data_IF_834885724683
#
_entry.id   IF_834885724683
#
_cell.length_a   1.000
_cell.length_b   1.000
_cell.length_c   1.000
_cell.angle_alpha   90.00
_cell.angle_beta   90.00
_cell.angle_gamma   90.00
#
_symmetry.space_group_name_H-M   'P 1'
#
loop_
_entity.id
_entity.type
_entity.pdbx_description
1 polymer ?
#
# COMPACT_ATOMS: atom_id res chain seq x y z
N UNK A 1 2.25 -7.79 -23.33
CA UNK A 1 2.74 -7.19 -24.96
C UNK A 1 2.35 -5.42 -24.58
N UNK A 2 3.03 -5.09 -25.58
CA UNK A 2 3.28 -3.16 -25.40
C UNK A 2 2.06 -2.95 -26.51
N UNK A 3 0.56 -2.18 -25.66
CA UNK A 3 -0.23 -1.83 -26.21
C UNK A 3 0.39 -0.80 -27.72
N UNK A 4 -0.21 -0.60 -28.93
CA UNK A 4 0.57 0.12 -29.68
C UNK A 4 -0.25 1.62 -29.19
N UNK A 5 1.62 2.39 -29.33
CA UNK A 5 1.19 3.91 -29.24
C UNK A 5 0.05 4.47 -30.24
N UNK A 6 -0.74 5.59 -29.66
CA UNK A 6 -2.02 5.96 -30.08
C UNK A 6 -1.44 7.53 -31.04
N UNK A 7 -2.13 8.09 -32.25
CA UNK A 7 -1.94 8.94 -32.78
C UNK A 7 -2.07 10.12 -31.64
N UNK A 8 -3.21 9.89 -30.60
CA UNK A 8 -3.43 11.11 -29.59
C UNK A 8 -2.11 11.25 -28.77
N UNK A 9 -1.41 10.10 -28.22
CA UNK A 9 -0.06 10.44 -27.56
C UNK A 9 0.72 10.58 -28.18
N UNK A 10 1.27 10.36 -29.64
CA UNK A 10 1.73 11.13 -30.41
C UNK A 10 2.04 12.83 -30.38
N UNK A 11 0.88 13.14 -30.13
CA UNK A 11 0.36 14.82 -30.80
C UNK A 11 0.64 15.68 -29.55
N UNK A 12 -0.01 14.81 -28.34
CA UNK A 12 0.66 15.27 -27.08
C UNK A 12 1.87 15.64 -26.57
N UNK A 13 2.91 14.58 -27.01
CA UNK A 13 4.17 14.82 -26.90
C UNK A 13 4.94 16.15 -27.58
N UNK A 14 3.91 16.55 -28.80
CA UNK A 14 4.25 17.68 -29.70
C UNK A 14 3.89 19.02 -28.66
N UNK A 15 2.76 19.21 -28.11
CA UNK A 15 2.31 19.79 -27.60
C UNK A 15 3.01 21.08 -25.81
N UNK A 16 3.99 20.15 -26.13
CA UNK A 16 4.87 20.63 -24.43
C UNK A 16 3.91 20.09 -22.89
N UNK A 17 2.76 19.39 -23.04
CA UNK A 17 2.71 18.73 -22.59
C UNK A 17 2.28 17.50 -22.37
N UNK A 18 3.81 17.16 -22.67
CA UNK A 18 4.55 15.55 -22.49
C UNK A 18 4.22 15.17 -21.34
N UNK A 19 3.31 13.77 -20.91
CA UNK A 19 3.03 13.18 -19.77
C UNK A 19 4.48 12.94 -19.06
N UNK A 20 4.55 13.43 -18.16
CA UNK A 20 5.89 13.68 -17.26
C UNK A 20 6.25 11.99 -17.35
N UNK A 21 7.24 11.15 -17.51
CA UNK A 21 8.06 10.05 -18.00
C UNK A 21 8.03 9.86 -16.10
N UNK A 22 7.17 8.67 -15.95
CA UNK A 22 7.20 8.15 -14.83
C UNK A 22 8.71 7.92 -13.63
N UNK A 23 8.81 8.21 -12.77
CA UNK A 23 9.77 8.03 -12.15
C UNK A 23 10.44 6.39 -11.38
N UNK A 24 9.28 6.11 -11.07
CA UNK A 24 8.87 4.49 -10.81
C UNK A 24 8.70 3.56 -11.70
N UNK A 25 9.68 2.32 -11.45
CA UNK A 25 9.63 1.64 -12.03
C UNK A 25 8.10 0.68 -12.94
N UNK A 26 7.26 0.62 -11.85
CA UNK A 26 6.16 -0.39 -12.11
C UNK A 26 4.88 0.50 -12.20
N UNK A 27 4.39 0.43 -13.55
CA UNK A 27 3.08 0.72 -13.67
C UNK A 27 1.88 0.04 -13.83
N UNK A 28 1.29 -0.71 -12.47
CA UNK A 28 0.47 -1.36 -11.66
C UNK A 28 -0.47 -0.89 -10.93
N UNK A 29 -0.40 0.56 -11.29
CA UNK A 29 -1.13 1.15 -10.14
C UNK A 29 -2.02 2.62 -10.81
N UNK A 30 -2.91 3.07 -10.83
CA UNK A 30 -3.44 4.11 -11.36
C UNK A 30 -3.15 5.47 -10.49
N UNK A 31 -2.43 4.99 -9.32
CA UNK A 31 -1.55 6.27 -8.39
C UNK A 31 -0.34 6.50 -9.35
N UNK A 32 -0.28 7.64 -9.36
CA UNK A 32 0.93 9.05 -9.91
C UNK A 32 2.19 8.50 -8.65
N UNK A 33 3.31 9.17 -9.06
CA UNK A 33 4.80 9.26 -8.49
C UNK A 33 4.13 10.09 -6.92
N UNK A 34 3.31 11.47 -7.09
CA UNK A 34 3.37 12.22 -6.11
C UNK A 34 2.12 11.69 -5.04
N UNK A 35 1.34 10.33 -5.38
CA UNK A 35 0.66 9.99 -4.65
C UNK A 35 1.38 8.71 -4.04
N UNK A 36 2.84 7.98 -4.73
CA UNK A 36 2.77 6.93 -3.89
C UNK A 36 4.16 7.61 -2.76
N UNK A 37 4.94 9.06 -2.97
CA UNK A 37 5.54 8.98 -2.16
C UNK A 37 4.86 9.61 -1.26
N UNK A 38 3.36 10.59 -1.46
CA UNK A 38 2.64 11.22 -0.13
C UNK A 38 1.78 9.98 0.44
N UNK A 39 2.02 9.15 0.25
CA UNK A 39 1.53 7.81 1.08
C UNK A 39 2.71 7.17 1.84
N UNK A 40 3.84 6.99 1.16
CA UNK A 40 5.14 6.34 1.58
C UNK A 40 6.06 6.96 2.84
N UNK A 41 6.16 8.59 1.93
CA UNK A 41 6.91 9.43 2.70
C UNK A 41 6.34 10.14 3.70
N UNK A 42 5.10 10.83 3.49
CA UNK A 42 4.65 11.96 3.94
C UNK A 42 4.81 13.15 2.89
N UNK A 43 3.75 14.21 3.18
CA UNK A 43 4.18 15.62 2.45
C UNK A 43 5.18 16.16 2.37
N UNK A 44 5.89 16.44 3.52
CA UNK A 44 7.70 17.25 4.07
C UNK A 44 8.55 16.21 2.86
N UNK A 45 8.32 15.32 2.59
CA UNK A 45 9.40 14.53 1.89
C UNK A 45 9.15 15.07 0.17
N UNK A 46 7.90 14.83 -0.06
CA UNK A 46 7.44 15.27 -1.46
C UNK A 46 7.64 16.94 -1.66
N UNK A 47 7.88 17.46 -0.83
CA UNK A 47 8.18 19.32 -0.43
C UNK A 47 9.75 19.51 -0.73
N UNK A 48 10.24 18.11 -0.44
CA UNK A 48 11.83 18.78 -0.26
C UNK A 48 12.20 17.65 -1.95
N UNK A 49 11.70 16.84 -2.11
CA UNK A 49 12.31 16.01 -3.40
C UNK A 49 11.93 17.12 -4.42
N UNK A 50 10.48 18.09 -4.50
CA UNK A 50 10.25 18.98 -5.39
C UNK A 50 11.60 20.10 -5.40
N UNK A 51 12.08 20.70 -4.36
CA UNK A 51 12.75 21.42 -4.68
C UNK A 51 14.28 20.31 -5.05
N UNK A 52 14.56 19.30 -4.71
CA UNK A 52 15.57 18.77 -5.52
C UNK A 52 15.81 18.60 -6.75
N UNK A 53 14.46 18.39 -7.18
CA UNK A 53 14.33 18.00 -8.78
C UNK A 53 14.51 19.60 -9.40
N UNK A 54 14.22 20.72 -9.09
CA UNK A 54 14.77 22.34 -9.80
C UNK A 54 16.06 22.09 -9.95
N UNK A 55 17.01 21.35 -9.30
CA UNK A 55 18.30 21.93 -9.55
C UNK A 55 18.83 20.92 -10.59
N UNK A 56 18.30 19.90 -10.96
CA UNK A 56 18.90 18.82 -12.64
C UNK A 56 19.85 18.09 -11.93
N UNK A 57 20.23 17.99 -11.15
CA UNK A 57 21.76 17.90 -10.96
C UNK A 57 21.75 15.88 -10.44
N UNK A 58 20.36 15.38 -10.00
CA UNK A 58 20.41 13.68 -9.19
C UNK A 58 19.28 13.41 -9.95
N UNK A 59 19.85 12.69 -11.31
CA UNK A 59 19.23 11.84 -12.08
C UNK A 59 19.01 10.39 -10.95
N UNK A 60 20.56 10.49 -11.10
CA UNK A 60 20.47 8.40 -10.86
C UNK A 60 20.24 8.32 -8.93
N UNK A 61 20.32 8.93 -8.10
CA UNK A 61 19.94 9.10 -6.91
C UNK A 61 18.52 8.97 -6.93
N UNK A 62 17.88 9.73 -7.61
CA UNK A 62 16.36 9.72 -7.25
C UNK A 62 15.95 8.64 -8.12
N UNK A 63 16.42 8.15 -9.17
CA UNK A 63 15.91 6.88 -9.75
C UNK A 63 15.99 5.66 -8.39
N UNK A 64 17.04 5.73 -8.16
CA UNK A 64 17.01 4.81 -7.08
C UNK A 64 16.58 4.80 -5.96
N UNK A 65 15.98 6.00 -5.25
CA UNK A 65 14.48 6.39 -4.56
C UNK A 65 13.63 5.99 -5.27
N UNK A 66 13.09 5.79 -6.11
CA UNK A 66 12.04 5.99 -6.83
C UNK A 66 11.56 4.36 -6.69
N UNK A 67 13.03 3.89 -6.92
CA UNK A 67 12.49 1.85 -7.52
C UNK A 67 12.55 1.59 -5.55
N UNK A 68 13.21 1.90 -4.55
CA UNK A 68 12.38 1.85 -3.03
C UNK A 68 11.29 2.04 -3.28
N UNK A 69 10.77 2.79 -3.52
CA UNK A 69 9.30 3.78 -3.43
C UNK A 69 8.01 2.71 -4.12
N UNK A 70 8.45 2.41 -5.02
CA UNK A 70 8.01 1.30 -5.97
C UNK A 70 7.77 0.14 -5.74
N UNK A 71 9.07 -0.93 -4.95
CA UNK A 71 8.88 -1.37 -4.23
C UNK A 71 8.23 -2.37 -2.64
N UNK A 72 8.54 -0.62 -2.04
CA UNK A 72 7.49 -0.81 -1.11
C UNK A 72 5.65 -0.96 -1.39
N UNK A 73 5.36 0.28 -2.56
CA UNK A 73 4.41 0.31 -2.75
C UNK A 73 3.56 -0.96 -3.56
N UNK A 74 4.68 -1.59 -4.30
CA UNK A 74 3.92 -2.64 -4.96
C UNK A 74 3.53 -3.90 -3.99
N UNK A 75 3.83 -4.29 -3.14
CA UNK A 75 4.04 -5.12 -2.00
C UNK A 75 3.07 -4.54 -1.03
N UNK A 76 2.81 -3.50 -0.70
CA UNK A 76 1.54 -3.05 0.16
C UNK A 76 0.03 -3.27 -0.93
N UNK A 77 -0.05 -3.50 -2.05
CA UNK A 77 -1.05 -3.37 -2.49
C UNK A 77 -1.79 -4.49 -3.38
N UNK A 78 -0.37 -5.58 -3.59
CA UNK A 78 -0.74 -6.46 -3.95
C UNK A 78 -0.49 -7.78 -2.94
N UNK A 79 -2.01 -8.98 -2.58
CA UNK A 79 -1.90 -9.26 -1.00
C UNK A 79 -1.42 -10.58 -1.70
N UNK A 80 -0.96 -11.03 -2.97
CA UNK A 80 0.19 -12.14 -3.10
C UNK A 80 1.23 -11.97 -2.71
N UNK A 81 1.80 -10.97 -3.08
CA UNK A 81 3.28 -10.25 -2.44
C UNK A 81 3.17 -10.19 -0.72
N UNK A 82 2.15 -10.05 -0.21
CA UNK A 82 2.59 -9.90 0.63
C UNK A 82 2.25 -11.17 1.77
N UNK A 83 0.85 -12.28 1.13
CA UNK A 83 1.36 -13.54 1.32
C UNK A 83 2.43 -14.74 1.20
N UNK A 84 3.37 -13.80 -0.12
CA UNK A 84 4.11 -14.63 -0.04
C UNK A 84 5.67 -14.67 0.87
N UNK A 85 5.45 -13.13 1.47
CA UNK A 85 6.85 -12.25 2.12
C UNK A 85 6.67 -13.04 3.60
N UNK A 86 5.02 -13.18 4.42
CA UNK A 86 4.51 -13.38 5.41
C UNK A 86 5.01 -15.46 5.41
N UNK A 87 5.03 -15.96 4.21
CA UNK A 87 5.23 -17.22 4.24
C UNK A 87 6.81 -17.42 4.12
N UNK A 88 7.42 -16.47 4.05
CA UNK A 88 8.97 -16.61 3.62
C UNK A 88 9.55 -15.41 4.31
N UNK A 89 10.00 -15.32 5.61
CA UNK A 89 10.70 -14.81 6.26
C UNK A 89 11.82 -14.75 5.16
N UNK A 90 12.91 -15.35 4.53
CA UNK A 90 13.57 -15.24 3.90
C UNK A 90 14.19 -14.49 3.04
N UNK A 91 12.59 -14.04 2.41
CA UNK A 91 12.57 -13.32 1.36
C UNK A 91 11.97 -12.27 1.13
N UNK A 92 11.69 -11.73 2.77
CA UNK A 92 11.04 -10.77 3.22
C UNK A 92 12.59 -10.09 3.21
N UNK A 93 13.40 -10.76 4.27
CA UNK A 93 14.86 -10.29 4.75
C UNK A 93 15.65 -9.86 3.34
N UNK A 94 15.59 -10.73 2.33
CA UNK A 94 16.51 -10.31 1.30
C UNK A 94 15.71 -9.33 0.88
N UNK A 95 14.73 -8.62 0.61
CA UNK A 95 13.82 -7.56 -0.17
C UNK A 95 14.36 -6.50 0.92
N UNK A 96 14.11 -6.19 2.17
CA UNK A 96 14.30 -5.76 3.44
C UNK A 96 15.70 -4.93 3.21
N UNK A 97 16.44 -5.96 2.92
CA UNK A 97 18.29 -5.89 2.94
C UNK A 97 18.73 -5.48 1.58
N UNK A 98 17.84 -5.72 0.02
CA UNK A 98 18.05 -5.06 -0.76
C UNK A 98 17.71 -2.87 -0.88
N UNK A 99 16.23 -3.19 -0.37
CA UNK A 99 15.92 -1.54 -0.04
C UNK A 99 17.15 -1.05 0.94
N UNK A 100 17.59 -1.20 2.03
CA UNK A 100 18.59 -0.97 2.67
C UNK A 100 19.87 -0.25 2.00
N UNK A 101 20.20 -1.74 1.44
CA UNK A 101 21.58 -1.02 0.36
C UNK A 101 21.45 -0.23 -0.85
N UNK A 102 19.93 -0.32 -1.55
CA UNK A 102 19.87 1.10 -2.18
C UNK A 102 20.33 1.80 -1.57
N UNK A 103 19.48 2.50 -0.82
CA UNK A 103 19.37 3.96 0.35
C UNK A 103 21.05 4.11 1.03
N UNK A 104 21.63 3.18 1.56
CA UNK A 104 22.72 3.42 1.87
C UNK A 104 23.70 3.66 0.36
N UNK A 105 23.22 3.33 -0.58
CA UNK A 105 24.45 3.76 -2.08
C UNK A 105 23.88 5.38 -2.52
N UNK A 106 22.50 5.64 -2.04
CA UNK A 106 21.93 7.14 -2.18
C UNK A 106 23.25 7.67 -1.33
N UNK A 107 23.44 7.64 0.07
CA UNK A 107 23.73 8.16 1.10
C UNK A 107 25.20 8.45 0.89
N UNK A 108 25.79 7.09 0.32
CA UNK A 108 27.54 7.33 -0.19
C UNK A 108 27.79 8.37 -1.70
N UNK A 109 26.76 9.03 -2.05
CA UNK A 109 26.90 10.08 -3.12
C UNK A 109 26.48 11.55 -2.72
N UNK A 110 26.46 11.67 -1.30
CA UNK A 110 26.09 13.12 -0.73
C UNK A 110 27.52 13.42 -0.68
N UNK A 111 27.43 15.02 -0.56
CA UNK A 111 28.98 15.18 -0.69
C UNK A 111 28.94 16.73 0.09
N UNK A 112 28.38 17.00 1.11
CA UNK A 112 28.71 17.82 2.12
C UNK A 112 29.39 18.72 1.91
N UNK A 113 30.53 18.98 1.41
CA UNK A 113 31.32 19.74 0.91
C UNK A 113 31.42 21.06 0.13
N UNK A 114 30.57 20.17 -1.34
CA UNK A 114 30.05 20.81 -2.67
C UNK A 114 28.95 21.25 -2.33
N UNK A 115 27.83 20.76 -1.54
CA UNK A 115 26.99 21.41 -1.66
C UNK A 115 25.95 21.15 0.07
N UNK A 116 26.31 22.23 1.07
CA UNK A 116 26.11 21.77 2.37
C UNK A 116 24.33 21.11 2.54
N UNK A 117 24.09 22.51 1.71
CA UNK A 117 22.55 22.79 2.00
C UNK A 117 21.48 21.80 1.68
N UNK A 118 22.15 21.50 0.18
CA UNK A 118 21.52 20.13 -0.65
C UNK A 118 22.03 18.77 -0.24
N UNK A 119 22.95 18.62 0.56
CA UNK A 119 22.86 17.30 1.28
C UNK A 119 22.58 17.32 2.29
N UNK A 120 22.25 18.45 3.92
CA UNK A 120 20.90 18.53 4.31
C UNK A 120 19.52 17.66 3.31
N UNK A 121 19.01 18.57 2.56
CA UNK A 121 17.89 17.77 2.25
C UNK A 121 17.59 16.21 1.59
N UNK A 122 19.14 15.96 0.90
CA UNK A 122 19.27 14.80 0.81
C UNK A 122 19.37 13.77 2.24
N UNK A 123 19.86 14.26 3.10
CA UNK A 123 19.85 13.47 4.01
C UNK A 123 18.28 13.75 5.09
N UNK A 124 17.61 14.54 5.16
CA UNK A 124 15.95 14.43 5.83
C UNK A 124 15.31 13.24 4.79
N UNK A 125 15.70 13.17 3.37
CA UNK A 125 14.86 12.32 2.30
C UNK A 125 15.02 10.84 2.68
N UNK A 126 16.28 10.53 2.92
CA UNK A 126 17.00 9.48 3.47
C UNK A 126 16.81 8.54 4.45
N UNK A 127 16.49 9.52 5.67
CA UNK A 127 16.06 9.46 7.29
C UNK A 127 14.48 8.84 7.14
N UNK A 128 13.31 9.72 6.20
CA UNK A 128 11.92 9.37 5.73
C UNK A 128 12.55 7.98 4.96
N UNK A 129 12.81 8.02 4.28
CA UNK A 129 12.73 6.71 3.34
C UNK A 129 13.16 5.42 4.20
N UNK A 130 14.08 5.61 5.48
CA UNK A 130 14.98 4.88 6.09
C UNK A 130 13.92 4.26 6.98
N UNK A 131 12.94 5.14 7.41
CA UNK A 131 11.99 5.11 8.41
C UNK A 131 11.00 4.53 8.01
N UNK A 132 10.64 4.72 6.55
CA UNK A 132 9.73 4.05 5.52
C UNK A 132 9.96 2.46 5.46
N UNK A 133 10.74 1.88 5.10
CA UNK A 133 11.31 0.69 4.96
C UNK A 133 11.42 0.04 6.24
N UNK A 134 11.98 0.33 7.37
CA UNK A 134 11.28 0.29 8.92
C UNK A 134 9.86 -0.29 9.26
N UNK A 135 8.83 0.77 9.01
CA UNK A 135 7.58 0.66 9.62
C UNK A 135 7.40 -0.51 8.07
N UNK A 136 7.60 -0.70 7.06
CA UNK A 136 7.10 -1.87 6.04
C UNK A 136 7.58 -3.45 6.64
N UNK A 137 9.02 -3.42 6.99
CA UNK A 137 9.11 -4.48 7.55
C UNK A 137 8.26 -4.90 8.90
N UNK A 138 8.44 -4.16 9.94
CA UNK A 138 7.54 -4.00 11.06
C UNK A 138 5.99 -4.53 10.69
N UNK A 139 5.34 -3.94 9.87
CA UNK A 139 4.16 -4.16 9.71
C UNK A 139 3.66 -6.07 9.14
N UNK A 140 4.52 -6.34 8.67
CA UNK A 140 4.72 -8.21 8.63
C UNK A 140 4.52 -8.56 10.03
N UNK A 141 5.14 -8.41 10.83
CA UNK A 141 5.48 -8.93 11.84
C UNK A 141 3.97 -8.27 13.01
N UNK A 142 3.86 -7.23 12.95
CA UNK A 142 2.61 -6.79 13.06
C UNK A 142 1.10 -7.65 12.50
N UNK A 143 0.85 -7.92 11.13
CA UNK A 143 0.25 -8.43 10.71
C UNK A 143 0.08 -10.08 11.15
N UNK A 144 1.45 -10.67 11.02
CA UNK A 144 1.51 -11.87 11.48
C UNK A 144 0.52 -12.27 12.98
N UNK A 145 1.06 -11.63 13.68
CA UNK A 145 0.41 -11.48 15.21
C UNK A 145 -1.60 -11.51 14.74
N UNK A 146 -1.50 -10.81 13.95
CA UNK A 146 -3.08 -10.51 13.70
C UNK A 146 -3.51 -11.81 12.74
N UNK A 147 -3.00 -12.12 12.55
CA UNK A 147 -3.12 -13.06 11.36
C UNK A 147 -3.36 -14.75 12.61
N UNK A 148 -2.61 -14.73 13.87
CA UNK A 148 -2.61 -16.10 14.63
C UNK A 148 -3.63 -15.50 15.61
N UNK A 149 -4.21 -14.30 16.25
CA UNK A 149 -5.05 -14.54 16.77
C UNK A 149 -6.60 -14.17 16.20
N UNK A 150 -6.67 -14.04 15.01
CA UNK A 150 -8.02 -14.60 14.42
C UNK A 150 -7.74 -15.91 14.01
N UNK A 151 -6.90 -16.19 13.86
CA UNK A 151 -6.75 -17.41 13.89
C UNK A 151 -7.71 -18.31 14.61
N UNK A 152 -6.80 -18.36 16.05
CA UNK A 152 -7.03 -18.82 17.39
C UNK A 152 -8.57 -18.83 17.35
N UNK A 153 -9.57 -17.59 17.09
CA UNK A 153 -10.90 -17.45 16.96
C UNK A 153 -11.54 -18.64 16.13
N UNK A 154 -11.17 -18.89 15.23
CA UNK A 154 -11.45 -19.89 13.93
C UNK A 154 -11.63 -21.28 14.44
N UNK A 155 -10.46 -21.91 15.26
CA UNK A 155 -10.67 -23.15 15.94
C UNK A 155 -11.56 -23.83 16.81
N UNK A 156 -12.42 -22.94 17.23
CA UNK A 156 -13.77 -23.15 17.98
C UNK A 156 -14.85 -23.39 17.00
N UNK A 157 -14.46 -23.06 15.60
CA UNK A 157 -15.55 -23.07 14.67
C UNK A 157 -15.19 -23.50 12.81
N UNK A 158 -14.18 -24.18 13.47
CA UNK A 158 -13.74 -25.18 11.92
C UNK A 158 -12.36 -23.67 11.70
N UNK A 159 -11.37 -24.14 11.25
CA UNK A 159 -10.34 -23.19 10.60
C UNK A 159 -9.80 -23.08 9.44
N UNK A 160 -10.85 -23.60 8.35
CA UNK A 160 -11.22 -23.27 7.33
C UNK A 160 -12.38 -22.41 6.49
N UNK A 161 -13.02 -22.05 7.82
CA UNK A 161 -14.22 -20.68 7.91
C UNK A 161 -13.40 -19.20 8.24
N UNK A 162 -11.93 -19.38 7.96
CA UNK A 162 -11.02 -17.68 8.01
C UNK A 162 -10.31 -17.98 6.92
N UNK A 163 -10.25 -17.28 6.25
CA UNK A 163 -9.29 -17.17 4.74
C UNK A 163 -8.14 -15.83 5.10
N UNK A 164 -7.21 -15.32 4.78
CA UNK A 164 -6.39 -15.10 4.80
C UNK A 164 -5.51 -14.80 3.04
N UNK A 165 -5.56 -15.70 2.40
CA UNK A 165 -5.35 -16.16 0.95
C UNK A 165 -5.57 -14.68 -0.22
N UNK A 166 -4.39 -14.55 -0.69
CA UNK A 166 -5.00 -13.71 -2.02
C UNK A 166 -6.02 -13.65 -2.58
N UNK A 167 -6.65 -14.69 -2.63
CA UNK A 167 -7.21 -14.94 -3.70
C UNK A 167 -9.02 -14.31 -2.92
N UNK A 168 -9.09 -14.92 -1.35
CA UNK A 168 -10.14 -14.88 -1.12
C UNK A 168 -10.42 -13.02 -0.52
N UNK A 169 -9.62 -12.68 -0.37
CA UNK A 169 -8.90 -10.78 -0.24
C UNK A 169 -9.50 -10.14 -1.62
N UNK A 170 -8.66 -10.91 -2.67
CA UNK A 170 -9.30 -10.30 -4.25
C UNK A 170 -10.87 -10.63 -4.64
N UNK A 171 -11.28 -11.58 -4.43
CA UNK A 171 -12.40 -11.68 -4.88
C UNK A 171 -13.54 -11.04 -3.23
N UNK A 172 -13.32 -10.34 -2.97
CA UNK A 172 -13.84 -9.72 -1.83
C UNK A 172 -13.22 -8.11 -1.99
N UNK A 173 -12.61 -7.85 -2.86
CA UNK A 173 -12.04 -6.39 -2.93
C UNK A 173 -12.93 -5.34 -2.92
N UNK A 174 -14.15 -5.51 -3.89
CA UNK A 174 -15.05 -4.94 -4.22
C UNK A 174 -16.23 -4.72 -3.56
N UNK A 175 -17.34 -4.18 -3.23
CA UNK A 175 -18.55 -4.24 -3.09
C UNK A 175 -20.03 -4.26 -4.28
N UNK A 176 -20.82 -4.32 -3.92
CA UNK A 176 -21.82 -4.81 -4.96
C UNK A 176 -21.83 -3.57 -5.52
N UNK A 177 -21.27 -2.26 -5.72
CA UNK A 177 -22.13 -0.79 -6.31
C UNK A 177 -20.48 -0.58 -6.65
N UNK A 178 -19.53 -1.53 -6.33
CA UNK A 178 -17.81 -0.78 -7.21
C UNK A 178 -17.52 0.60 -6.48
N UNK A 179 -17.90 0.94 -5.63
CA UNK A 179 -17.80 1.95 -5.25
C UNK A 179 -16.63 2.39 -4.29
N UNK A 180 -16.28 0.87 -3.99
CA UNK A 180 -15.28 0.50 -2.70
C UNK A 180 -14.27 -0.43 -3.13
N UNK A 181 -13.29 -0.22 -2.86
CA UNK A 181 -11.89 -1.15 -3.12
C UNK A 181 -11.04 -0.68 -2.29
N UNK A 182 -11.48 -1.44 -1.46
CA UNK A 182 -10.25 -2.04 -0.06
C UNK A 182 -9.81 -3.34 -0.10
N UNK A 183 -8.78 -3.92 0.14
CA UNK A 183 -8.88 -5.20 0.34
C UNK A 183 -9.12 -5.68 1.75
N UNK A 184 -10.05 -6.77 2.19
CA UNK A 184 -10.16 -6.97 3.38
C UNK A 184 -8.68 -7.52 4.31
N UNK A 185 -8.66 -7.60 5.72
CA UNK A 185 -7.67 -8.20 6.65
C UNK A 185 -8.01 -10.09 6.13
N UNK A 186 -8.99 -10.30 6.19
CA UNK A 186 -9.76 -11.19 6.35
C UNK A 186 -10.99 -11.80 6.22
N UNK A 187 -10.97 -13.10 5.81
CA UNK A 187 -12.48 -13.05 4.58
C UNK A 187 -12.74 -14.25 6.05
N UNK A 188 -14.29 -14.47 6.22
CA UNK A 188 -14.84 -15.69 7.31
C UNK A 188 -15.59 -16.12 6.14
N UNK A 189 -16.14 -17.32 5.98
CA UNK A 189 -16.69 -18.20 5.28
C UNK A 189 -17.36 -19.23 6.49
N UNK A 190 -18.22 -18.88 7.63
CA UNK A 190 -19.04 -19.57 8.41
C UNK A 190 -19.52 -21.07 8.05
N UNK A 191 -20.18 -21.85 7.90
CA UNK A 191 -20.90 -22.42 7.70
C UNK A 191 -22.59 -22.54 8.18
N UNK A 192 -22.42 -22.00 9.63
CA UNK A 192 -23.70 -21.90 9.81
C UNK A 192 -23.81 -20.06 11.09
N UNK A 193 -25.27 -19.85 10.52
CA UNK A 193 -25.26 -18.45 11.48
C UNK A 193 -24.93 -18.27 12.87
N UNK A 194 -24.66 -19.40 13.76
CA UNK A 194 -24.29 -19.89 15.10
C UNK A 194 -22.95 -19.50 14.78
N UNK A 195 -22.31 -19.92 13.55
CA UNK A 195 -20.68 -19.77 14.20
C UNK A 195 -20.27 -17.89 13.75
N UNK A 196 -21.15 -17.35 12.97
CA UNK A 196 -20.97 -16.08 12.67
C UNK A 196 -20.39 -15.18 13.64
N UNK A 197 -21.24 -15.56 14.78
CA UNK A 197 -21.17 -14.57 16.14
C UNK A 197 -20.08 -15.16 16.63
N UNK A 198 -19.55 -15.92 16.60
CA UNK A 198 -18.53 -16.37 17.51
C UNK A 198 -16.78 -15.67 16.83
N UNK A 199 -17.18 -16.04 15.12
CA UNK A 199 -15.98 -15.94 14.46
C UNK A 199 -15.39 -14.00 14.03
N UNK A 200 -16.65 -13.43 14.50
CA UNK A 200 -16.41 -11.92 14.62
C UNK A 200 -16.31 -11.71 16.13
N UNK A 201 -16.82 -11.98 16.91
CA UNK A 201 -16.31 -11.74 17.92
C UNK A 201 -15.38 -12.15 18.59
N UNK A 202 -14.25 -12.86 18.25
CA UNK A 202 -13.18 -13.32 18.37
C UNK A 202 -12.45 -12.53 17.45
N UNK A 203 -12.41 -11.78 15.93
CA UNK A 203 -12.10 -11.24 15.39
C UNK A 203 -11.56 -9.51 15.53
N UNK A 204 -12.71 -9.26 17.09
CA UNK A 204 -13.06 -7.75 17.15
C UNK A 204 -11.30 -7.49 18.43
N UNK A 205 -10.00 -7.05 17.84
CA UNK A 205 -9.65 -6.56 19.42
C UNK A 205 -9.63 -4.92 19.07
N UNK A 206 -9.16 -4.47 20.26
CA UNK A 206 -9.25 -3.27 20.06
C UNK A 206 -8.26 -2.39 19.02
N UNK A 207 -7.26 -3.05 19.04
CA UNK A 207 -6.34 -2.86 17.55
C UNK A 207 -6.96 -2.87 16.20
N UNK A 208 -7.96 -3.74 15.65
CA UNK A 208 -8.66 -4.06 14.69
C UNK A 208 -9.54 -3.48 14.50
N UNK A 209 -9.71 -1.83 13.63
CA UNK A 209 -10.41 -1.50 13.21
C UNK A 209 -11.63 -2.42 12.41
N UNK A 210 -12.25 -3.14 12.55
CA UNK A 210 -13.43 -4.44 11.73
C UNK A 210 -14.63 -3.17 10.87
N UNK A 211 -14.46 -3.57 9.61
CA UNK A 211 -15.34 -3.07 8.81
C UNK A 211 -15.40 -4.50 8.37
N UNK A 212 -17.15 -5.18 9.08
CA UNK A 212 -17.72 -5.74 8.24
C UNK A 212 -18.46 -5.96 7.32
N UNK A 213 -17.56 -6.87 6.05
CA UNK A 213 -18.73 -6.47 4.57
C UNK A 213 -19.20 -8.01 4.64
N UNK A 214 -20.76 -8.05 4.49
CA UNK A 214 -21.43 -9.23 4.38
C UNK A 214 -21.57 -9.62 3.21
N UNK A 215 -20.67 -10.48 2.23
CA UNK A 215 -20.92 -10.92 0.58
C UNK A 215 -21.62 -11.84 0.89
N UNK A 216 -23.18 -11.73 0.69
CA UNK A 216 -23.98 -12.80 0.50
C UNK A 216 -23.76 -13.16 -1.16
N UNK A 217 -23.44 -14.14 -1.81
CA UNK A 217 -24.05 -14.30 -2.85
C UNK A 217 -25.76 -13.88 -2.87
N UNK A 218 -25.79 -12.76 -3.16
CA UNK A 218 -27.38 -12.69 -3.25
C UNK A 218 -27.24 -11.35 -4.97
N UNK A 219 -27.49 -12.37 -5.97
CA UNK A 219 -27.67 -11.60 -7.34
C UNK A 219 -28.60 -10.84 -7.02
N UNK A 220 -28.98 -9.68 -6.32
CA UNK A 220 -30.11 -8.88 -6.47
C UNK A 220 -29.42 -7.21 -7.11
N UNK A 221 -30.40 -7.07 -7.57
CA UNK A 221 -30.05 -5.41 -8.34
C UNK A 221 -30.81 -4.31 -7.34
N UNK A 222 -30.48 -4.89 -6.06
CA UNK A 222 -31.20 -3.25 -5.45
C UNK A 222 -30.28 -2.99 -3.88
N UNK A 223 -29.21 -2.14 -3.67
CA UNK A 223 -28.23 -2.26 -2.75
C UNK A 223 -28.82 -1.66 -1.55
N UNK A 224 -28.69 -3.13 -0.84
CA UNK A 224 -29.51 -3.36 0.67
C UNK A 224 -28.00 -3.45 1.49
N UNK A 225 -26.87 -2.90 1.47
CA UNK A 225 -25.86 -3.41 2.17
C UNK A 225 -25.09 -1.76 2.30
N UNK A 226 -26.39 -0.95 2.97
CA UNK A 226 -26.08 -0.05 3.52
C UNK A 226 -25.12 0.09 5.00
N UNK A 227 -23.67 0.05 5.27
CA UNK A 227 -23.42 0.75 6.56
C UNK A 227 -22.93 2.16 6.17
N UNK A 228 -23.33 3.18 6.93
CA UNK A 228 -23.09 4.81 7.26
C UNK A 228 -21.86 4.93 7.82
N UNK A 229 -20.54 5.50 6.75
CA UNK A 229 -19.55 6.36 7.19
C UNK A 229 -19.25 6.36 9.08
N UNK A 230 -17.75 6.05 9.06
CA UNK A 230 -17.33 6.61 9.92
C UNK A 230 -17.80 6.98 11.36
N UNK A 231 -17.63 6.34 12.38
CA UNK A 231 -17.97 6.47 13.76
C UNK A 231 -16.42 6.07 14.58
N UNK A 232 -15.71 7.41 14.66
CA UNK A 232 -14.73 7.52 15.73
C UNK A 232 -15.41 8.20 16.74
N UNK A 233 -15.07 8.27 18.17
CA UNK A 233 -15.43 8.50 19.70
C UNK A 233 -15.25 9.78 19.59
N UNK A 234 -14.58 10.18 18.59
CA UNK A 234 -14.34 11.78 18.87
C UNK A 234 -14.64 12.33 17.09
N UNK A 235 -15.64 13.51 17.34
CA UNK A 235 -16.51 13.42 15.62
C UNK A 235 -15.64 14.76 15.32
N UNK A 236 -14.71 14.28 14.33
CA UNK A 236 -13.83 14.95 13.42
C UNK A 236 -14.13 14.45 11.90
N UNK A 237 -15.34 14.73 10.81
CA UNK A 237 -15.54 13.78 9.49
C UNK A 237 -14.87 14.50 8.63
N UNK A 238 -13.59 13.72 8.04
CA UNK A 238 -12.62 14.28 6.75
C UNK A 238 -13.51 13.58 5.58
N UNK A 239 -14.12 14.37 5.02
CA UNK A 239 -14.97 14.53 3.27
C UNK A 239 -13.51 14.16 2.62
N UNK A 240 -12.82 13.17 1.72
CA UNK A 240 -11.67 13.12 0.96
C UNK A 240 -12.25 12.78 -0.48
N UNK A 241 -13.29 13.72 -1.28
CA UNK A 241 -13.60 13.98 -2.42
C UNK A 241 -12.31 13.12 -3.83
N UNK A 242 -12.54 11.94 -4.09
CA UNK A 242 -12.26 11.74 -5.47
C UNK A 242 -12.47 12.67 -6.99
N UNK A 243 -12.13 13.82 -6.87
CA UNK A 243 -12.61 14.48 -8.48
C UNK A 243 -10.91 14.46 -8.63
#
# INVERSE_FOLDING_TARGET
MNAPTTLEQLMAAVDGDAPRLREIPYNYTSFSDREIVLRVLGTRAWEVLNRLREERRTGRSARMLYEVLGDIWVVQRNPYLQDDLLDSPKRRRMLVEALHHRLSEIGKRRDPQADPQRDGLVGKLLEAAQAAVHHFDQAFGETAGLRTHAAAAAQVHGQDNIKFDGMSRVSHVTDATDWRVEYPFVVLTPDTEAEMAGLVKGCIEPSLRVHLLFAALAVHRRGGAMSSNRCTAEGLCYRSSCR
#
